data_IF_865793524725
#
_entry.id   IF_865793524725
#
_cell.length_a   1.000
_cell.length_b   1.000
_cell.length_c   1.000
_cell.angle_alpha   90.00
_cell.angle_beta   90.00
_cell.angle_gamma   90.00
#
_symmetry.space_group_name_H-M   'P 1'
#
loop_
_entity.id
_entity.type
_entity.pdbx_description
1 polymer ?
#
# COMPACT_ATOMS: atom_id res chain seq x y z
N UNK A 1 -5.79 6.11 6.76
CA UNK A 1 -5.25 5.03 7.66
C UNK A 1 -3.71 4.97 7.09
N UNK A 2 -2.70 4.05 7.24
CA UNK A 2 -1.68 4.07 7.59
C UNK A 2 -0.70 4.78 6.35
N UNK A 3 -1.29 4.18 4.90
CA UNK A 3 -0.65 4.71 4.11
C UNK A 3 -1.02 6.17 3.06
N UNK A 4 -2.19 6.96 4.06
CA UNK A 4 -2.42 8.13 3.55
C UNK A 4 -1.37 8.84 4.46
N UNK A 5 -1.75 8.78 6.11
CA UNK A 5 -0.22 9.40 6.11
C UNK A 5 0.84 9.54 6.12
N UNK A 6 1.41 8.17 5.08
CA UNK A 6 2.64 8.04 4.71
C UNK A 6 2.55 9.37 3.06
N UNK A 7 1.67 9.06 2.59
CA UNK A 7 1.39 10.40 1.31
C UNK A 7 1.61 11.52 2.12
N UNK A 8 1.25 12.18 3.28
CA UNK A 8 1.07 13.18 4.02
C UNK A 8 2.61 13.48 4.41
N UNK A 9 3.25 12.84 5.11
CA UNK A 9 4.24 13.21 5.98
C UNK A 9 5.54 13.18 4.82
N UNK A 10 5.29 12.66 3.48
CA UNK A 10 6.73 12.18 2.75
C UNK A 10 5.63 12.98 1.27
N UNK A 11 4.92 14.23 1.34
CA UNK A 11 4.64 14.68 0.23
C UNK A 11 5.70 14.91 -1.05
N UNK A 12 6.96 15.37 -0.51
CA UNK A 12 7.81 15.68 -1.63
C UNK A 12 8.33 14.57 -2.35
N UNK A 13 8.13 13.19 -1.92
CA UNK A 13 8.88 12.16 -2.57
C UNK A 13 7.42 12.29 -4.30
N UNK A 14 8.42 11.76 -5.00
CA UNK A 14 7.98 11.27 -6.43
C UNK A 14 6.77 10.23 -6.41
N UNK A 15 5.93 10.88 -7.42
CA UNK A 15 4.95 9.59 -8.13
C UNK A 15 5.09 8.58 -8.52
N UNK A 16 6.74 7.79 -8.94
CA UNK A 16 7.08 7.06 -9.28
C UNK A 16 7.78 6.13 -7.55
N UNK A 17 7.54 6.90 -6.61
CA UNK A 17 7.79 6.49 -5.40
C UNK A 17 7.39 4.68 -5.16
N UNK A 18 7.60 3.39 -4.62
CA UNK A 18 6.97 2.65 -4.30
C UNK A 18 6.88 2.45 -2.43
N UNK A 19 6.02 1.98 -2.08
CA UNK A 19 5.26 2.17 -1.03
C UNK A 19 4.15 1.04 -0.22
N UNK A 20 4.79 -0.19 0.80
CA UNK A 20 4.14 -1.05 1.18
C UNK A 20 4.12 -0.60 2.30
N UNK A 21 3.10 -1.25 2.83
CA UNK A 21 2.22 -0.94 4.47
C UNK A 21 1.58 -2.15 5.26
N UNK A 22 2.02 -2.72 6.29
CA UNK A 22 1.15 -3.95 6.64
C UNK A 22 0.91 -3.28 8.10
N UNK A 23 -0.19 -3.56 8.57
CA UNK A 23 -0.60 -3.33 10.24
C UNK A 23 -1.71 -4.64 10.50
N UNK A 24 -1.23 -4.45 11.77
CA UNK A 24 -2.11 -5.63 12.51
C UNK A 24 -2.75 -4.85 13.60
N UNK A 25 -4.03 -5.25 13.59
CA UNK A 25 -4.86 -4.24 15.17
C UNK A 25 -4.94 -5.88 15.71
N UNK A 26 -4.54 -5.41 16.94
CA UNK A 26 -4.33 -6.38 18.40
C UNK A 26 -5.68 -6.47 18.95
N UNK A 27 -6.98 -6.83 19.25
CA UNK A 27 -8.13 -7.16 19.60
C UNK A 27 -8.32 -7.46 20.71
N UNK A 28 -8.09 -6.83 21.67
CA UNK A 28 -7.79 -6.65 23.65
C UNK A 28 -9.30 -8.16 23.78
N UNK A 29 -10.56 -8.24 23.24
CA UNK A 29 -11.45 -8.91 23.54
C UNK A 29 -12.13 -10.22 22.22
N UNK A 30 -11.50 -10.06 21.40
CA UNK A 30 -11.64 -11.04 20.78
C UNK A 30 -10.68 -12.33 20.41
N UNK A 31 -10.41 -13.34 20.35
CA UNK A 31 -9.20 -14.21 19.91
C UNK A 31 -8.72 -13.55 18.45
N UNK A 32 -8.87 -12.73 17.93
CA UNK A 32 -8.52 -12.68 16.26
C UNK A 32 -7.77 -11.30 16.06
N UNK A 33 -6.76 -11.06 15.81
CA UNK A 33 -6.01 -10.19 15.52
C UNK A 33 -6.27 -9.81 13.84
N UNK A 34 -6.60 -8.46 13.77
CA UNK A 34 -7.06 -8.05 12.15
C UNK A 34 -6.08 -7.53 11.61
N UNK A 35 -5.53 -8.21 10.37
CA UNK A 35 -4.69 -7.35 9.56
C UNK A 35 -5.05 -6.80 8.25
N UNK A 36 -4.75 -6.00 7.83
CA UNK A 36 -4.40 -5.35 6.44
C UNK A 36 -2.99 -4.94 6.11
N UNK A 37 -2.79 -5.10 4.52
CA UNK A 37 -2.31 -4.36 4.00
C UNK A 37 -2.19 -3.69 2.66
N UNK A 38 -1.30 -3.20 2.03
CA UNK A 38 -1.84 -1.83 1.21
C UNK A 38 -0.26 -1.44 0.33
N UNK A 39 -0.15 -1.29 -0.74
CA UNK A 39 0.75 -1.04 -1.66
C UNK A 39 0.50 -0.25 -2.42
N UNK A 40 1.36 0.31 -3.48
CA UNK A 40 1.29 0.85 -4.57
C UNK A 40 2.57 2.20 -4.57
N UNK A 41 2.00 2.86 -5.96
CA UNK A 41 2.53 3.98 -5.86
C UNK A 41 2.34 4.66 -5.40
N UNK A 42 2.75 6.40 -4.96
CA UNK A 42 2.22 7.19 -4.40
C UNK A 42 1.63 7.98 -5.41
N UNK A 43 2.01 8.15 -6.83
CA UNK A 43 1.07 8.77 -7.93
C UNK A 43 -0.37 8.07 -8.02
N UNK A 44 -0.52 6.52 -7.71
CA UNK A 44 -1.42 5.53 -7.83
C UNK A 44 -2.72 5.90 -6.43
N UNK A 45 -1.53 6.07 -5.32
CA UNK A 45 -2.34 6.09 -3.97
C UNK A 45 -3.13 7.39 -4.20
N UNK A 46 -2.59 8.89 -4.45
CA UNK A 46 -2.53 9.95 -4.60
C UNK A 46 -3.88 10.12 -5.49
N UNK A 47 -3.98 9.76 -6.26
CA UNK A 47 -5.20 9.48 -7.26
C UNK A 47 -6.26 9.11 -6.76
N UNK A 48 -5.85 8.01 -5.50
CA UNK A 48 -7.40 7.22 -5.25
C UNK A 48 -7.79 7.87 -4.41
N UNK A 49 -6.84 8.51 -3.50
CA UNK A 49 -7.49 9.76 -2.83
C UNK A 49 -8.30 10.89 -3.16
N UNK A 50 -8.26 11.08 -4.06
CA UNK A 50 -8.43 12.36 -4.68
C UNK A 50 -9.80 12.07 -5.89
N UNK A 51 -10.11 10.71 -6.50
CA UNK A 51 -11.18 10.29 -6.44
C UNK A 51 -12.06 9.60 -5.69
N UNK A 52 -11.67 9.25 -5.13
CA UNK A 52 -12.08 7.93 -4.12
C UNK A 52 -12.39 6.42 -4.41
N UNK A 53 -12.16 6.53 -5.55
CA UNK A 53 -11.96 4.82 -6.12
C UNK A 53 -11.14 4.28 -6.44
N UNK A 54 -10.35 2.70 -6.22
CA UNK A 54 -9.49 2.48 -6.25
C UNK A 54 -8.63 2.28 -7.67
N UNK A 55 -7.45 2.23 -8.00
CA UNK A 55 -7.15 1.92 -9.66
C UNK A 55 -7.56 0.51 -9.63
N UNK A 56 -7.47 0.09 -10.95
CA UNK A 56 -7.67 -1.16 -11.81
C UNK A 56 -6.77 -2.11 -12.19
N UNK A 57 -5.55 -1.23 -11.49
CA UNK A 57 -3.85 -1.91 -11.63
C UNK A 57 -2.90 -1.26 -10.71
N UNK A 58 -2.67 -1.85 -9.67
CA UNK A 58 -1.59 -1.39 -9.05
C UNK A 58 -0.07 -2.15 -9.28
N UNK A 59 0.57 -1.29 -9.19
CA UNK A 59 2.55 -1.44 -9.22
C UNK A 59 2.80 -2.33 -8.01
N UNK A 60 2.76 -3.79 -8.34
CA UNK A 60 3.01 -4.41 -6.81
C UNK A 60 4.99 -3.72 -6.89
N UNK A 61 5.36 -4.82 -6.04
CA UNK A 61 7.06 -4.43 -5.64
C UNK A 61 7.92 -5.26 -6.84
N UNK A 62 7.36 -6.29 -7.15
CA UNK A 62 7.87 -6.90 -8.67
C UNK A 62 7.87 -5.93 -9.73
N UNK A 63 6.58 -5.66 -10.08
CA UNK A 63 6.31 -4.42 -10.83
C UNK A 63 7.14 -3.10 -10.97
N UNK A 64 7.47 -3.02 -9.90
CA UNK A 64 8.82 -1.67 -9.34
C UNK A 64 9.97 -1.74 -9.59
N UNK A 65 10.37 -3.20 -9.02
CA UNK A 65 11.84 -3.15 -9.22
C UNK A 65 12.21 -3.91 -10.39
N UNK A 66 11.25 -3.93 -11.53
CA UNK A 66 11.20 -4.84 -12.95
C UNK A 66 11.98 -5.78 -12.69
N UNK A 67 11.46 -7.22 -11.78
CA UNK A 67 11.70 -8.03 -11.41
C UNK A 67 10.70 -8.92 -11.58
N UNK A 68 11.07 -10.08 -11.68
CA UNK A 68 9.79 -11.31 -12.18
C UNK A 68 9.21 -11.43 -10.23
N UNK A 69 7.89 -11.42 -10.28
CA UNK A 69 7.67 -12.11 -9.36
C UNK A 69 8.03 -13.32 -8.64
N UNK A 70 8.35 -12.56 -7.75
CA UNK A 70 8.61 -13.94 -6.82
C UNK A 70 7.31 -14.91 -6.31
N UNK A 71 7.20 -16.17 -6.67
CA UNK A 71 6.10 -17.14 -6.10
C UNK A 71 6.24 -16.77 -4.91
N UNK A 72 4.84 -16.48 -4.38
CA UNK A 72 4.42 -16.62 -2.89
C UNK A 72 3.94 -17.72 -2.68
N UNK A 73 4.89 -18.36 -1.93
CA UNK A 73 4.72 -19.28 -1.70
C UNK A 73 3.37 -19.17 -0.10
N UNK A 74 1.91 -20.21 -1.18
CA UNK A 74 0.72 -20.12 -0.43
C UNK A 74 0.93 -21.08 0.65
#
# INVERSE_FOLDING_TARGET
GILARALDMYADLSDATFVFASQVNEESIHKHDAFAEGFGLFGELRAELRTGSPSTTKTDLAAWLRTRPSPVLI
#
